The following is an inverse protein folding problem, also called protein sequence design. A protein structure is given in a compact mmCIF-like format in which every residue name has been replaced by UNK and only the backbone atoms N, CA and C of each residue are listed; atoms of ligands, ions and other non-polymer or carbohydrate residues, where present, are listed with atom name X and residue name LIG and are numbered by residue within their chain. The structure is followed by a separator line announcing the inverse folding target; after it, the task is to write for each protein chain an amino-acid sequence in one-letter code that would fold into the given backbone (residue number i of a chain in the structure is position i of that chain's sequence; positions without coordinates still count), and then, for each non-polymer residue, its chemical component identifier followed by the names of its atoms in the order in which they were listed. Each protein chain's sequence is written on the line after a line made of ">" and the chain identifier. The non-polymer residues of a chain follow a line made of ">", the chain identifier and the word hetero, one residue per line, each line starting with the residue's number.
data_IF_587337392925
#
_entry.id   IF_587337392925
#
_cell.length_a   1.000
_cell.length_b   1.000
_cell.length_c   1.000
_cell.angle_alpha   90.00
_cell.angle_beta   90.00
_cell.angle_gamma   90.00
#
_symmetry.space_group_name_H-M   'P 1'
#
loop_
_entity.id
_entity.type
_entity.pdbx_description
1 polymer ?
#
# COMPACT_ATOMS: atom_id res chain seq x y z
N UNK A 1 -8.63 15.88 1.14
CA UNK A 1 -7.04 15.37 1.98
C UNK A 1 -7.27 13.37 1.54
N UNK A 2 -5.95 13.43 1.29
CA UNK A 2 -5.60 11.97 1.02
C UNK A 2 -5.63 11.28 2.13
N UNK A 3 -6.22 9.86 1.99
CA UNK A 3 -5.78 9.16 3.24
C UNK A 3 -5.04 7.81 2.94
N UNK A 4 -3.54 8.38 3.46
CA UNK A 4 -2.24 7.20 2.99
C UNK A 4 -2.19 5.86 4.01
N UNK A 5 -2.30 4.34 3.04
CA UNK A 5 -1.67 3.55 3.97
C UNK A 5 -0.31 4.30 4.65
N UNK A 6 -0.11 3.76 5.55
CA UNK A 6 1.29 3.38 5.98
C UNK A 6 1.94 2.17 5.86
N UNK A 7 3.61 1.53 6.01
CA UNK A 7 3.81 0.83 5.98
C UNK A 7 4.37 0.09 7.40
N UNK A 8 2.88 -0.09 8.33
CA UNK A 8 2.83 -0.92 9.22
C UNK A 8 2.50 -2.36 9.53
N UNK A 9 2.94 -2.81 10.69
CA UNK A 9 2.85 -4.53 10.15
C UNK A 9 1.29 -4.86 10.29
N UNK A 10 0.29 -4.02 10.60
CA UNK A 10 -1.04 -3.73 10.50
C UNK A 10 -1.58 -4.12 9.63
N UNK A 11 -0.43 -3.85 8.39
CA UNK A 11 -0.96 -3.25 6.63
C UNK A 11 -0.13 -5.14 5.68
N UNK A 12 0.60 -5.97 6.54
CA UNK A 12 1.72 -6.74 6.08
C UNK A 12 0.50 -8.09 5.93
N UNK A 13 1.03 -8.67 4.70
CA UNK A 13 0.27 -10.01 4.15
C UNK A 13 0.49 -11.22 5.38
N UNK A 14 1.78 -11.17 6.11
CA UNK A 14 2.30 -11.72 7.36
C UNK A 14 1.95 -11.63 8.93
N UNK A 15 0.40 -10.66 8.76
CA UNK A 15 -0.28 -10.36 9.71
C UNK A 15 -1.33 -11.66 10.23
N UNK A 16 -1.37 -12.45 11.51
CA UNK A 16 -2.75 -12.76 11.71
C UNK A 16 -3.36 -12.36 12.31
N UNK A 17 -4.71 -13.25 12.33
CA UNK A 17 -6.24 -12.27 13.22
C UNK A 17 -6.08 -11.90 14.31
N UNK A 18 -4.78 -12.81 15.48
CA UNK A 18 -4.81 -11.94 16.27
C UNK A 18 -3.43 -10.76 16.80
N UNK A 19 -3.29 -10.51 15.46
CA UNK A 19 -2.11 -9.36 15.88
C UNK A 19 -0.98 -9.60 15.88
N UNK A 20 -0.66 -10.70 15.25
CA UNK A 20 0.85 -11.37 15.64
C UNK A 20 1.21 -11.65 13.96
N UNK A 21 2.08 -11.35 13.66
CA UNK A 21 3.64 -11.34 12.69
C UNK A 21 3.81 -12.34 12.91
N UNK A 22 3.44 -13.37 11.68
CA UNK A 22 3.70 -14.90 11.21
C UNK A 22 5.30 -15.36 11.44
N UNK A 23 5.77 -14.36 10.34
CA UNK A 23 7.39 -14.51 10.48
C UNK A 23 8.13 -14.37 11.92
N UNK A 24 7.64 -13.61 12.87
CA UNK A 24 8.80 -13.39 14.21
C UNK A 24 7.73 -13.42 15.38
N UNK A 25 7.03 -14.16 15.30
CA UNK A 25 5.79 -14.97 16.31
C UNK A 25 5.47 -13.59 17.38
N UNK A 26 5.58 -12.63 17.02
CA UNK A 26 5.23 -11.66 18.52
C UNK A 26 4.06 -10.54 18.08
N UNK A 27 3.93 -10.28 18.61
CA UNK A 27 2.36 -9.35 18.81
C UNK A 27 2.68 -7.99 18.26
N UNK A 28 1.84 -7.31 17.49
CA UNK A 28 1.97 -5.87 16.56
C UNK A 28 1.29 -5.70 16.92
N UNK A 29 1.60 -4.04 16.47
CA UNK A 29 0.45 -2.74 16.44
C UNK A 29 0.63 -1.62 15.75
N UNK A 30 -0.24 -0.79 15.88
CA UNK A 30 -0.54 -0.24 14.14
C UNK A 30 1.12 0.91 14.19
N UNK A 31 1.19 1.22 15.37
CA UNK A 31 2.72 2.10 15.49
C UNK A 31 4.01 1.14 14.79
N UNK A 32 4.16 -0.51 15.04
CA UNK A 32 5.35 -1.20 14.32
C UNK A 32 5.42 -1.46 13.41
N UNK A 33 6.08 -1.42 12.51
CA UNK A 33 7.14 -1.65 11.26
C UNK A 33 8.29 -2.71 11.45
N UNK A 34 8.64 -3.50 10.04
CA UNK A 34 9.56 -4.06 10.31
C UNK A 34 10.13 -3.85 8.49
N UNK A 35 11.62 -4.62 8.60
CA UNK A 35 12.01 -4.49 7.32
C UNK A 35 11.99 -5.63 6.31
N UNK A 36 10.92 -6.91 6.61
CA UNK A 36 10.49 -7.91 5.90
C UNK A 36 9.29 -7.29 5.37
N UNK A 37 8.46 -6.11 5.66
CA UNK A 37 7.69 -5.51 5.41
C UNK A 37 6.94 -6.04 3.97
N UNK A 38 5.59 -6.58 4.36
CA UNK A 38 5.33 -7.30 2.82
C UNK A 38 3.40 -6.72 2.97
N UNK A 39 2.93 -5.87 2.40
CA UNK A 39 1.58 -5.41 1.95
C UNK A 39 0.75 -6.32 1.73
N UNK A 40 -0.12 -6.62 2.08
CA UNK A 40 -1.16 -7.71 1.66
C UNK A 40 -2.24 -7.37 0.30
N UNK A 41 -2.51 -8.79 0.01
CA UNK A 41 -2.57 -8.90 -1.71
C UNK A 41 -3.85 -7.38 -1.98
N UNK A 42 -4.70 -7.88 -0.62
CA UNK A 42 -5.84 -7.26 -1.19
C UNK A 42 -6.02 -5.18 -0.70
N UNK A 43 -4.85 -5.12 -0.24
CA UNK A 43 -4.43 -3.47 -0.15
C UNK A 43 -3.67 -3.56 -1.09
N UNK A 44 -2.42 -4.18 -1.91
CA UNK A 44 -2.27 -4.18 -3.16
C UNK A 44 -2.98 -3.82 -4.27
N UNK A 45 -3.83 -4.36 -4.68
CA UNK A 45 -4.79 -4.12 -5.21
C UNK A 45 -5.32 -2.36 -5.45
N UNK A 46 -5.89 -1.97 -4.48
CA UNK A 46 -5.69 -0.84 -4.02
C UNK A 46 -5.08 0.37 -4.22
N UNK A 47 -3.89 -0.64 -4.63
CA UNK A 47 -2.56 1.03 -4.66
C UNK A 47 -1.74 0.86 -5.58
N UNK A 48 -2.20 0.12 -6.44
CA UNK A 48 -0.88 -0.38 -8.12
C UNK A 48 -0.91 1.03 -8.86
N UNK A 49 -0.61 1.10 -9.98
CA UNK A 49 0.52 1.69 -10.89
C UNK A 49 -1.16 2.02 -11.48
N UNK A 50 -2.42 1.14 -11.81
CA UNK A 50 -3.46 1.41 -12.61
C UNK A 50 -4.21 2.23 -11.42
N UNK A 51 -4.41 1.59 -10.05
CA UNK A 51 -5.47 2.59 -9.34
C UNK A 51 -5.02 3.62 -8.78
N UNK A 52 -3.76 4.26 -9.42
CA UNK A 52 -3.27 5.67 -8.74
C UNK A 52 -3.78 6.57 -9.76
N UNK A 53 -3.88 7.52 -9.48
CA UNK A 53 -4.91 8.98 -10.68
C UNK A 53 -3.87 9.72 -10.98
N UNK A 54 -2.31 9.39 -10.50
CA UNK A 54 -1.30 9.73 -11.30
C UNK A 54 -0.68 9.48 -12.61
N UNK A 55 -1.39 7.68 -13.10
CA UNK A 55 -1.31 7.34 -13.61
C UNK A 55 -0.82 7.55 -15.24
N UNK A 56 -0.14 7.10 -16.17
CA UNK A 56 -0.04 7.65 -17.47
C UNK A 56 -0.24 9.06 -17.71
N UNK A 57 -0.07 9.80 -16.43
CA UNK A 57 0.23 11.44 -16.55
C UNK A 57 1.50 11.82 -16.23
N UNK A 58 1.54 12.87 -16.59
CA UNK A 58 3.01 13.59 -16.18
C UNK A 58 3.30 13.42 -14.91
N UNK A 59 2.37 13.69 -14.39
CA UNK A 59 2.65 13.83 -12.72
C UNK A 59 2.98 12.38 -11.92
N UNK A 60 3.20 10.98 -12.92
CA UNK A 60 3.34 10.57 -12.09
C UNK A 60 5.78 10.19 -12.56
N UNK A 61 6.20 10.63 -11.28
CA UNK A 61 7.42 10.97 -11.51
C UNK A 61 8.26 9.48 -12.34
N UNK A 62 7.46 8.35 -11.90
CA UNK A 62 7.92 7.06 -12.79
C UNK A 62 7.74 6.40 -14.00
N UNK A 63 6.92 7.19 -14.65
CA UNK A 63 5.84 7.09 -15.86
C UNK A 63 6.45 6.11 -16.48
N UNK A 64 7.84 6.29 -17.09
CA UNK A 64 8.55 4.75 -17.84
C UNK A 64 8.72 3.76 -17.39
N UNK A 65 8.53 3.49 -15.82
CA UNK A 65 8.28 2.47 -15.04
C UNK A 65 7.58 2.40 -14.25
N UNK A 66 6.32 2.01 -14.55
CA UNK A 66 5.30 2.08 -14.13
C UNK A 66 4.14 1.39 -15.01
N UNK A 67 3.44 0.40 -14.41
CA UNK A 67 2.79 -0.85 -14.86
C UNK A 67 1.74 -1.46 -14.01
N UNK A 68 1.39 -2.54 -14.91
CA UNK A 68 0.28 -3.10 -14.23
C UNK A 68 0.72 -4.21 -13.10
N UNK A 69 0.51 -4.24 -11.79
CA UNK A 69 0.84 -4.93 -10.66
C UNK A 69 1.90 -4.77 -10.04
N UNK A 70 2.82 -3.30 -10.63
CA UNK A 70 3.49 -2.54 -9.03
C UNK A 70 2.86 -1.27 -8.66
N UNK A 71 3.33 -1.37 -7.23
CA UNK A 71 3.19 -0.77 -6.34
C UNK A 71 3.15 0.55 -6.59
N UNK A 72 2.41 1.45 -6.22
CA UNK A 72 2.50 3.04 -6.80
C UNK A 72 3.11 3.39 -5.46
N UNK A 73 4.14 3.81 -4.74
CA UNK A 73 4.63 4.26 -3.73
C UNK A 73 4.32 6.18 -3.55
N UNK A 74 3.92 6.33 -4.98
CA UNK A 74 2.90 7.91 -4.46
C UNK A 74 1.13 7.23 -4.89
N UNK A 75 1.13 6.46 -4.52
CA UNK A 75 -0.22 6.51 -5.02
C UNK A 75 -1.08 6.69 -4.19
N UNK A 76 -1.93 7.84 -5.15
CA UNK A 76 -3.06 9.25 -4.81
C UNK A 76 -4.64 8.59 -5.61
N UNK A 77 -5.61 8.42 -4.72
CA UNK A 77 -6.61 8.04 -5.31
C UNK A 77 -7.71 9.12 -5.90
N UNK A 78 -8.10 8.52 -7.04
CA UNK A 78 -9.11 9.58 -8.51
C UNK A 78 -9.62 9.92 -7.33
N UNK A 79 -9.63 11.12 -7.28
CA UNK A 79 -10.72 12.19 -6.19
C UNK A 79 -12.18 12.61 -7.20
N UNK A 80 -12.49 11.39 -7.40
CA UNK A 80 -14.21 11.20 -8.05
C UNK A 80 -14.74 11.81 -6.25
N UNK A 81 -14.87 12.41 -5.89
CA UNK A 81 -15.39 13.55 -4.81
C UNK A 81 -16.82 13.40 -5.05
N UNK A 82 -17.62 11.98 -4.65
CA UNK A 82 -18.64 12.72 -4.25
C UNK A 82 -19.37 13.72 -4.16
N UNK A 83 -20.08 14.79 -4.92
CA UNK A 83 -21.00 16.04 -3.89
C UNK A 83 -21.98 15.61 -3.39
#
# INVERSE_FOLDING_TARGET
>A
MAIRLVNGCVNCENLTAENVCRLYNTKVEVKHTCDDFNMRPSLKDEVDCLSCAKYNTSLCENQSHAAEGMLCNEWTPETTAEA
#
